data_IF_794972843550
#
_entry.id   IF_794972843550
#
_cell.length_a   1.000
_cell.length_b   1.000
_cell.length_c   1.000
_cell.angle_alpha   90.00
_cell.angle_beta   90.00
_cell.angle_gamma   90.00
#
_symmetry.space_group_name_H-M   'P 1'
#
loop_
_entity.id
_entity.type
_entity.pdbx_description
1 polymer ?
#
# COMPACT_ATOMS: atom_id res chain seq x y z
N UNK A 1 -4.75 -9.89 -2.03
CA UNK A 1 -4.17 -8.81 -3.14
C UNK A 1 -2.93 -9.19 -3.91
N UNK A 2 -3.09 -9.91 -4.86
CA UNK A 2 -1.92 -10.69 -5.63
C UNK A 2 -1.11 -9.38 -6.39
N UNK A 3 -1.69 -7.88 -6.61
CA UNK A 3 0.02 -6.74 -6.95
C UNK A 3 0.92 -6.60 -5.92
N UNK A 4 0.43 -6.68 -4.88
CA UNK A 4 1.06 -6.07 -3.88
C UNK A 4 2.17 -6.86 -3.64
N UNK A 5 1.91 -8.52 -3.77
CA UNK A 5 2.58 -10.22 -3.53
C UNK A 5 3.94 -9.88 -4.96
N UNK A 6 3.21 -10.27 -6.08
CA UNK A 6 3.98 -10.03 -7.60
C UNK A 6 4.80 -8.75 -7.67
N UNK A 7 4.31 -7.42 -7.20
CA UNK A 7 5.00 -6.33 -8.01
C UNK A 7 5.43 -5.57 -6.66
N UNK A 8 4.87 -5.18 -5.67
CA UNK A 8 6.10 -4.48 -4.95
C UNK A 8 7.23 -4.89 -4.30
N UNK A 9 7.98 -6.17 -4.38
CA UNK A 9 9.40 -6.57 -4.22
C UNK A 9 9.74 -6.07 -5.82
N UNK A 10 9.41 -5.72 -6.72
CA UNK A 10 10.13 -5.01 -7.75
C UNK A 10 9.51 -3.22 -7.94
N UNK A 11 9.26 -2.50 -6.81
CA UNK A 11 9.29 -1.06 -6.83
C UNK A 11 10.19 -0.83 -6.12
N UNK A 12 11.78 0.33 -6.81
CA UNK A 12 12.22 0.50 -6.25
C UNK A 12 12.33 1.16 -5.28
N UNK A 13 13.26 1.79 -4.46
CA UNK A 13 13.17 2.81 -3.01
C UNK A 13 13.42 4.04 -3.85
N UNK A 14 12.58 4.75 -2.74
CA UNK A 14 11.71 6.04 -3.47
C UNK A 14 10.67 5.96 -4.39
N UNK A 15 10.70 4.76 -5.04
CA UNK A 15 9.13 4.75 -5.60
C UNK A 15 7.44 4.59 -5.00
N UNK A 16 6.73 4.58 -5.30
CA UNK A 16 5.08 4.81 -4.87
C UNK A 16 4.38 3.73 -5.06
N UNK A 17 3.74 3.38 -3.85
CA UNK A 17 2.36 2.66 -4.63
C UNK A 17 0.94 3.54 -3.95
N UNK A 18 0.34 3.73 -4.73
CA UNK A 18 -1.08 4.01 -4.99
C UNK A 18 -2.41 3.23 -4.79
N UNK A 19 -3.24 3.39 -3.86
CA UNK A 19 -4.19 2.60 -3.54
C UNK A 19 -5.38 3.31 -3.57
N UNK A 20 -6.33 2.75 -4.80
CA UNK A 20 -7.46 3.91 -4.68
C UNK A 20 -8.71 3.65 -3.82
N UNK A 21 -9.16 2.14 -3.91
CA UNK A 21 -10.11 1.67 -3.13
C UNK A 21 -9.78 1.61 -1.51
N UNK A 22 -8.83 2.52 -0.93
CA UNK A 22 -8.35 1.83 0.33
C UNK A 22 -9.28 2.24 1.65
N UNK A 23 -10.12 3.02 1.40
CA UNK A 23 -11.61 3.50 2.34
C UNK A 23 -12.89 2.85 1.66
N UNK A 24 -13.06 2.95 0.39
CA UNK A 24 -13.92 2.12 -0.57
C UNK A 24 -14.37 0.51 -0.02
N UNK A 25 -13.15 -0.48 -0.11
CA UNK A 25 -13.71 -1.57 0.37
C UNK A 25 -12.81 -1.82 1.22
N UNK A 26 -13.79 -2.15 2.80
CA UNK A 26 -12.85 -2.97 3.82
C UNK A 26 -11.70 -4.08 3.45
N UNK A 27 -12.11 -4.73 2.18
CA UNK A 27 -11.23 -5.50 1.92
C UNK A 27 -9.78 -5.28 1.39
N UNK A 28 -9.77 -4.34 0.95
CA UNK A 28 -8.66 -3.77 0.42
C UNK A 28 -7.64 -3.20 1.49
N UNK A 29 -8.19 -2.54 2.51
CA UNK A 29 -8.04 -1.97 3.53
C UNK A 29 -7.41 -3.13 4.28
N UNK A 30 -7.68 -4.45 4.35
CA UNK A 30 -7.34 -5.44 4.88
C UNK A 30 -5.87 -6.11 4.52
N UNK A 31 -5.99 -6.53 3.47
CA UNK A 31 -5.17 -6.64 2.57
C UNK A 31 -4.09 -5.88 2.46
N UNK A 32 -3.78 -4.59 2.08
CA UNK A 32 -2.90 -4.18 2.62
C UNK A 32 -2.44 -3.74 3.85
N UNK A 33 -3.20 -3.73 5.13
CA UNK A 33 -2.64 -3.86 6.50
C UNK A 33 -1.67 -5.36 6.67
N UNK A 34 -2.18 -5.88 6.03
CA UNK A 34 -1.66 -7.54 6.20
C UNK A 34 -0.65 -7.60 5.35
N UNK A 35 -0.64 -7.28 4.42
CA UNK A 35 0.60 -7.29 3.91
C UNK A 35 1.71 -5.86 3.97
N UNK A 36 1.61 -5.16 4.36
CA UNK A 36 2.33 -4.43 5.15
C UNK A 36 2.91 -4.71 6.21
N UNK A 37 2.31 -5.11 7.56
CA UNK A 37 2.32 -5.95 8.67
C UNK A 37 3.34 -7.33 8.57
N UNK A 38 3.02 -8.10 7.28
CA UNK A 38 4.20 -9.52 7.05
C UNK A 38 5.37 -9.12 6.83
N UNK A 39 5.74 -7.92 5.73
CA UNK A 39 6.86 -7.15 5.77
C UNK A 39 7.54 -6.43 6.03
N UNK A 40 6.65 -5.62 7.25
CA UNK A 40 7.33 -4.87 8.26
C UNK A 40 7.56 -3.18 7.25
N UNK A 41 6.66 -2.75 6.86
CA UNK A 41 6.07 -1.59 5.94
C UNK A 41 5.62 -0.76 6.65
N UNK A 42 6.54 0.40 7.28
CA UNK A 42 6.12 1.15 8.06
C UNK A 42 6.18 2.77 7.65
N UNK A 43 5.62 2.67 6.03
CA UNK A 43 5.78 4.10 5.30
C UNK A 43 4.54 4.82 5.49
N UNK A 44 4.58 6.15 5.88
CA UNK A 44 3.54 6.52 6.30
C UNK A 44 2.88 6.54 4.96
N UNK A 45 1.42 6.42 5.50
CA UNK A 45 -0.06 6.28 4.31
C UNK A 45 -0.45 7.41 4.70
N UNK A 46 -0.56 8.35 3.60
CA UNK A 46 -0.50 9.48 3.13
C UNK A 46 -2.25 9.19 2.60
N UNK A 47 -3.12 10.58 2.72
CA UNK A 47 -4.43 10.66 2.07
C UNK A 47 -4.55 11.17 1.06
N UNK A 48 -5.61 10.96 -0.17
CA UNK A 48 -5.49 11.76 -1.36
C UNK A 48 -7.00 12.35 -1.02
N UNK A 49 -8.18 11.73 -1.33
CA UNK A 49 -8.91 12.58 -1.58
C UNK A 49 -10.36 11.87 -0.94
N UNK A 50 -10.45 11.45 0.27
CA UNK A 50 -11.17 10.60 1.21
C UNK A 50 -11.40 9.10 0.83
N UNK A 51 -11.14 8.66 -0.63
CA UNK A 51 -10.94 7.08 -0.66
C UNK A 51 -9.46 7.01 -0.48
N UNK A 52 -8.73 7.23 -1.45
CA UNK A 52 -7.22 6.71 -2.02
C UNK A 52 -6.41 7.05 -1.21
N UNK A 53 -5.31 6.47 -0.88
CA UNK A 53 -4.05 6.33 0.17
C UNK A 53 -2.65 5.97 -1.08
N UNK A 54 -1.35 6.64 -0.89
CA UNK A 54 -0.22 6.74 -1.61
C UNK A 54 0.41 6.32 -0.18
N UNK A 55 1.72 5.06 -0.34
CA UNK A 55 3.09 5.99 0.31
C UNK A 55 4.21 6.00 -0.32
N UNK A 56 5.54 5.98 -0.24
CA UNK A 56 6.95 6.37 -0.53
C UNK A 56 7.53 4.87 -0.02
N UNK A 57 7.98 3.89 -0.65
CA UNK A 57 8.61 2.50 -0.31
C UNK A 57 10.39 3.60 -0.05
N UNK A 58 10.73 3.23 1.42
CA UNK A 58 11.77 4.10 1.74
C UNK A 58 12.72 2.80 2.26
N UNK A 59 12.63 1.63 1.89
CA UNK A 59 13.76 0.13 1.62
C UNK A 59 12.95 -1.15 1.61
#
# INVERSE_FOLDING_TARGET
MDALVHLYPKLSVGGYVIVDDYRALPPCRVAVYQYRREHGITDPIEEIDGVGVFWRRTR
#
